data_IF_440999087595
#
_entry.id   IF_440999087595
#
_cell.length_a   1.000
_cell.length_b   1.000
_cell.length_c   1.000
_cell.angle_alpha   90.00
_cell.angle_beta   90.00
_cell.angle_gamma   90.00
#
_symmetry.space_group_name_H-M   'P 1'
#
loop_
_entity.id
_entity.type
_entity.pdbx_description
1 polymer ?
#
# COMPACT_ATOMS: atom_id res chain seq x y z
N UNK A 1 -25.65 11.18 32.16
CA UNK A 1 -26.36 9.81 32.01
C UNK A 1 -26.41 8.69 30.78
N UNK A 2 -27.32 9.85 29.90
CA UNK A 2 -27.73 8.98 28.77
C UNK A 2 -26.89 9.38 27.46
N UNK A 3 -26.37 10.63 27.57
CA UNK A 3 -25.08 11.10 26.51
C UNK A 3 -23.83 9.91 27.10
N UNK A 4 -23.44 9.82 28.10
CA UNK A 4 -22.36 8.97 28.50
C UNK A 4 -23.03 7.35 28.35
N UNK A 5 -23.94 6.90 28.09
CA UNK A 5 -24.33 5.60 27.48
C UNK A 5 -24.34 5.66 26.12
N UNK A 6 -24.41 6.22 25.51
CA UNK A 6 -24.50 6.34 24.17
C UNK A 6 -23.21 6.36 23.48
N UNK A 7 -22.09 7.43 23.96
CA UNK A 7 -20.72 7.66 23.96
C UNK A 7 -19.73 6.22 24.05
N UNK A 8 -20.40 5.88 25.00
CA UNK A 8 -19.76 4.21 25.44
C UNK A 8 -19.45 2.92 24.44
N UNK A 9 -20.60 3.68 23.49
CA UNK A 9 -20.86 3.03 22.25
C UNK A 9 -20.19 3.12 20.98
N UNK A 10 -18.60 2.81 21.09
CA UNK A 10 -17.31 3.60 20.22
C UNK A 10 -17.75 3.36 18.69
N UNK A 11 -18.38 2.23 18.25
CA UNK A 11 -18.87 1.71 16.73
C UNK A 11 -20.18 2.91 16.71
N UNK A 12 -19.85 3.56 15.34
CA UNK A 12 -21.18 4.18 14.74
C UNK A 12 -21.84 3.65 14.31
N UNK A 13 -21.74 2.34 14.32
CA UNK A 13 -22.80 1.14 13.49
C UNK A 13 -23.76 1.30 14.83
N UNK A 14 -22.98 0.91 16.24
CA UNK A 14 -24.21 0.73 17.26
C UNK A 14 -24.29 1.84 17.97
N UNK A 15 -24.30 3.01 17.99
CA UNK A 15 -25.00 4.10 18.38
C UNK A 15 -25.62 4.61 16.92
N UNK A 16 -25.86 4.20 15.81
CA UNK A 16 -26.75 4.64 14.52
C UNK A 16 -28.14 3.47 14.73
N UNK A 17 -27.94 1.98 15.19
CA UNK A 17 -29.20 1.08 15.91
C UNK A 17 -29.44 1.47 17.10
N UNK A 18 -29.17 2.12 18.24
CA UNK A 18 -29.13 2.87 19.15
C UNK A 18 -30.35 3.82 19.35
N UNK A 19 -29.36 4.77 17.74
CA UNK A 19 -30.76 6.24 17.99
C UNK A 19 -31.76 5.56 17.07
N UNK A 20 -31.89 4.75 16.13
CA UNK A 20 -32.81 4.00 15.01
C UNK A 20 -33.93 3.63 16.60
N UNK A 21 -33.64 2.92 17.59
CA UNK A 21 -34.23 2.32 18.46
C UNK A 21 -35.61 3.88 19.16
N UNK A 22 -34.98 5.03 19.23
CA UNK A 22 -35.43 6.29 19.60
C UNK A 22 -36.26 7.01 18.81
N UNK A 23 -36.18 6.53 17.77
CA UNK A 23 -36.75 7.34 16.41
C UNK A 23 -38.06 6.68 16.01
N UNK A 24 -39.31 7.12 15.57
CA UNK A 24 -40.64 6.51 15.00
C UNK A 24 -41.23 7.22 14.45
N UNK A 25 -41.14 6.52 13.11
CA UNK A 25 -42.13 6.98 11.87
C UNK A 25 -43.36 6.51 12.12
N UNK A 26 -44.17 8.04 12.19
CA UNK A 26 -45.67 7.78 12.06
C UNK A 26 -46.25 8.17 10.76
N UNK A 27 -47.28 7.55 10.80
CA UNK A 27 -48.07 7.99 9.19
C UNK A 27 -49.08 9.58 9.78
N UNK A 28 -48.71 10.15 8.99
CA UNK A 28 -49.68 11.55 9.15
C UNK A 28 -51.42 11.44 8.65
N UNK A 29 -51.46 11.82 10.02
CA UNK A 29 -53.24 11.63 9.98
C UNK A 29 -53.96 12.68 9.66
N UNK A 30 -53.48 13.29 8.62
CA UNK A 30 -54.39 14.23 7.70
C UNK A 30 -53.95 15.15 7.77
N UNK A 31 -53.81 16.65 7.25
CA UNK A 31 -53.78 17.84 6.36
C UNK A 31 -54.42 18.66 6.45
N UNK A 32 -54.86 19.79 6.60
CA UNK A 32 -55.66 20.57 5.73
C UNK A 32 -54.89 21.15 4.53
N UNK A 33 -55.98 20.86 3.55
CA UNK A 33 -55.25 21.64 2.15
C UNK A 33 -54.75 22.92 2.03
N UNK A 34 -53.67 22.47 1.61
CA UNK A 34 -52.84 23.85 1.29
C UNK A 34 -52.48 23.86 -0.46
N UNK A 35 -52.70 24.85 -1.04
CA UNK A 35 -51.99 25.33 -2.66
C UNK A 35 -50.69 25.24 -2.08
N UNK A 36 -49.96 23.81 -1.96
CA UNK A 36 -48.35 23.75 -1.90
C UNK A 36 -47.96 22.29 -3.40
N UNK A 37 -47.29 23.47 -4.37
CA UNK A 37 -46.71 22.14 -5.13
C UNK A 37 -45.87 21.12 -5.10
N UNK A 38 -45.76 21.15 -3.35
CA UNK A 38 -44.77 19.95 -2.91
C UNK A 38 -45.39 19.39 -2.84
N UNK A 39 -45.08 17.41 -2.87
CA UNK A 39 -45.57 16.47 -2.50
C UNK A 39 -45.83 16.36 -1.03
N UNK A 40 -47.18 16.12 -0.46
CA UNK A 40 -47.12 15.64 1.21
C UNK A 40 -46.36 15.00 1.48
N UNK A 41 -45.67 14.59 2.55
CA UNK A 41 -44.49 13.67 3.28
C UNK A 41 -45.51 12.81 3.62
N UNK A 42 -44.98 12.11 3.81
CA UNK A 42 -46.20 10.56 3.88
C UNK A 42 -45.78 10.11 5.38
N UNK A 43 -44.74 10.44 6.03
CA UNK A 43 -43.83 10.72 7.00
C UNK A 43 -43.50 11.11 8.34
N UNK A 44 -44.31 11.45 9.04
CA UNK A 44 -43.57 12.64 10.54
C UNK A 44 -42.91 11.28 11.10
N UNK A 45 -41.72 12.39 11.64
CA UNK A 45 -40.48 11.59 12.56
C UNK A 45 -40.89 12.17 14.08
N UNK A 46 -40.99 11.42 14.85
CA UNK A 46 -40.93 11.49 16.37
C UNK A 46 -40.00 10.95 17.11
N UNK A 47 -39.60 11.97 18.18
CA UNK A 47 -38.19 11.70 18.70
C UNK A 47 -38.21 11.60 20.53
N UNK A 48 -38.19 10.45 20.70
CA UNK A 48 -38.13 9.79 22.04
C UNK A 48 -36.31 9.58 23.02
N UNK A 49 -36.69 10.09 24.07
CA UNK A 49 -35.70 9.85 25.11
C UNK A 49 -35.84 9.20 26.35
N UNK A 50 -35.46 7.89 26.44
CA UNK A 50 -36.22 6.78 27.54
C UNK A 50 -35.11 6.69 28.75
N UNK A 51 -35.60 7.26 29.67
CA UNK A 51 -34.74 7.51 31.06
C UNK A 51 -34.89 6.41 31.93
N UNK A 52 -34.51 5.21 32.32
CA UNK A 52 -34.80 4.29 33.22
C UNK A 52 -36.35 3.07 33.34
N UNK A 53 -37.27 3.85 32.87
CA UNK A 53 -38.45 2.75 32.79
C UNK A 53 -39.77 3.71 32.27
N UNK A 54 -38.97 5.18 31.88
CA UNK A 54 -39.87 6.24 31.19
C UNK A 54 -39.30 6.89 30.05
N UNK A 55 -40.45 6.79 28.66
CA UNK A 55 -39.97 7.89 27.43
C UNK A 55 -40.91 8.55 27.03
N UNK A 56 -39.93 9.38 27.19
CA UNK A 56 -40.34 11.10 26.90
C UNK A 56 -40.29 11.44 25.61
N UNK A 57 -41.75 12.39 25.18
CA UNK A 57 -40.99 12.62 23.78
C UNK A 57 -40.74 14.12 23.99
N UNK A 58 -39.83 14.05 23.06
CA UNK A 58 -38.86 15.69 22.84
C UNK A 58 -39.21 15.71 21.45
N UNK A 59 -38.39 17.17 20.84
CA UNK A 59 -38.08 18.17 20.19
C UNK A 59 -37.41 17.93 19.19
N UNK A 60 -36.88 17.71 18.14
CA UNK A 60 -35.97 17.53 16.97
C UNK A 60 -34.59 18.40 17.61
N UNK A 61 -34.48 19.45 18.03
CA UNK A 61 -33.37 20.30 18.26
C UNK A 61 -32.67 19.86 19.67
N UNK A 62 -33.72 19.59 20.81
CA UNK A 62 -33.36 18.73 22.02
C UNK A 62 -32.56 18.07 21.86
N UNK A 63 -33.19 16.63 20.84
CA UNK A 63 -32.19 15.36 20.65
C UNK A 63 -31.38 15.69 19.58
N UNK A 64 -31.06 16.67 19.18
CA UNK A 64 -29.56 16.75 18.53
C UNK A 64 -28.58 17.01 19.67
N UNK A 65 -29.00 17.87 20.33
CA UNK A 65 -28.40 18.94 21.69
C UNK A 65 -27.95 18.03 22.30
N UNK A 66 -28.85 16.83 22.86
CA UNK A 66 -28.77 15.89 24.13
C UNK A 66 -27.60 14.75 23.48
N UNK A 67 -27.56 14.62 22.39
CA UNK A 67 -26.76 13.84 21.58
C UNK A 67 -25.48 14.41 20.59
N UNK A 68 -25.59 15.57 20.63
CA UNK A 68 -24.33 16.51 20.07
C UNK A 68 -24.20 15.62 18.87
N UNK A 69 -25.20 15.39 18.04
CA UNK A 69 -25.14 14.83 16.54
C UNK A 69 -25.70 15.85 15.50
N UNK A 70 -24.81 15.75 14.09
CA UNK A 70 -25.76 15.87 13.06
C UNK A 70 -26.69 15.77 12.85
N UNK A 71 -27.25 17.19 11.83
CA UNK A 71 -28.84 16.87 11.46
C UNK A 71 -28.71 15.63 10.42
N UNK A 72 -27.99 16.41 9.24
CA UNK A 72 -27.42 14.35 8.42
C UNK A 72 -27.38 13.38 9.53
N UNK A 73 -26.80 13.24 10.08
CA UNK A 73 -26.81 12.06 10.70
C UNK A 73 -28.25 11.24 11.25
N UNK A 74 -29.09 12.28 12.13
CA UNK A 74 -30.31 11.74 11.94
C UNK A 74 -31.16 11.63 10.85
N UNK A 75 -30.93 12.38 9.17
CA UNK A 75 -31.75 12.07 8.59
C UNK A 75 -31.51 10.23 7.88
N UNK A 76 -30.17 10.17 8.00
CA UNK A 76 -29.96 8.99 7.50
C UNK A 76 -30.38 8.02 8.16
N UNK A 77 -30.19 8.01 9.73
CA UNK A 77 -30.73 6.93 10.43
C UNK A 77 -32.50 6.73 10.42
N UNK A 78 -32.84 8.32 10.28
CA UNK A 78 -34.65 8.55 10.32
C UNK A 78 -35.49 7.45 9.07
N UNK A 79 -34.34 7.60 7.80
CA UNK A 79 -34.38 7.01 6.25
C UNK A 79 -34.36 5.84 6.38
N UNK A 80 -33.46 5.11 7.70
CA UNK A 80 -33.74 3.36 7.05
C UNK A 80 -35.46 3.18 7.74
N UNK A 81 -35.53 2.26 7.29
CA UNK A 81 -36.73 1.38 7.80
C UNK A 81 -36.73 0.52 9.06
N UNK A 82 -35.04 -0.57 9.01
CA UNK A 82 -34.64 -1.20 9.88
C UNK A 82 -33.88 -0.80 10.64
N UNK A 83 -33.58 -1.26 12.00
CA UNK A 83 -31.96 -1.39 12.87
C UNK A 83 -30.53 -1.58 11.82
N UNK A 84 -30.93 -2.82 11.12
CA UNK A 84 -30.11 -3.21 10.07
C UNK A 84 -29.38 -2.47 8.87
N UNK A 85 -30.25 -1.89 8.22
CA UNK A 85 -30.21 -0.63 7.40
C UNK A 85 -29.35 0.58 7.42
N UNK A 86 -29.48 0.49 9.16
CA UNK A 86 -28.21 1.53 9.60
C UNK A 86 -26.66 1.47 9.65
N UNK A 87 -26.45 -0.05 9.34
CA UNK A 87 -25.41 -1.01 8.64
C UNK A 87 -24.33 0.12 7.67
N UNK A 88 -23.46 1.23 7.59
CA UNK A 88 -23.44 2.26 6.24
C UNK A 88 -22.55 0.89 5.41
N UNK A 89 -23.34 0.80 4.21
CA UNK A 89 -22.42 -0.17 3.02
C UNK A 89 -21.25 1.06 1.95
N UNK A 90 -21.23 2.29 2.08
CA UNK A 90 -20.64 2.63 1.51
C UNK A 90 -19.01 1.91 1.28
N UNK A 91 -18.52 1.93 0.17
CA UNK A 91 -17.11 1.35 -0.08
C UNK A 91 -17.32 -0.32 -0.37
N UNK A 92 -18.47 -0.89 0.12
CA UNK A 92 -18.62 -1.99 -0.36
C UNK A 92 -19.37 -2.34 -2.10
N UNK A 93 -19.61 -1.74 -2.75
CA UNK A 93 -19.83 -1.55 -4.37
C UNK A 93 -18.20 -2.13 -5.17
N UNK A 94 -18.56 -3.25 -5.75
CA UNK A 94 -17.20 -2.91 -6.92
C UNK A 94 -17.47 -2.23 -7.45
N UNK A 95 -16.52 -1.19 -7.89
CA UNK A 95 -16.25 -0.29 -9.12
C UNK A 95 -17.27 -1.35 -10.40
N UNK A 96 -18.02 -0.59 -11.41
CA UNK A 96 -18.28 -0.88 -12.50
C UNK A 96 -17.54 -0.84 -13.48
N UNK A 97 -16.04 -0.23 -13.41
CA UNK A 97 -14.88 -0.47 -14.21
C UNK A 97 -13.82 -1.50 -13.88
N UNK A 98 -14.18 -2.31 -12.74
CA UNK A 98 -12.87 -3.17 -12.72
C UNK A 98 -13.05 -4.14 -13.52
N UNK A 99 -11.83 -4.16 -13.98
CA UNK A 99 -11.23 -4.86 -15.28
C UNK A 99 -10.69 -6.38 -14.58
N UNK A 100 -10.92 -7.27 -15.10
CA UNK A 100 -10.31 -8.71 -14.29
C UNK A 100 -8.87 -8.68 -15.16
N UNK A 101 -7.85 -8.89 -13.81
CA UNK A 101 -6.13 -8.84 -14.29
C UNK A 101 -5.64 -10.37 -13.84
N UNK A 102 -6.31 -11.21 -13.49
CA UNK A 102 -6.14 -12.39 -13.73
C UNK A 102 -5.21 -13.23 -14.69
N UNK A 103 -5.87 -13.59 -15.90
CA UNK A 103 -5.26 -13.52 -17.06
C UNK A 103 -3.84 -13.46 -17.51
N UNK A 104 -4.08 -11.48 -17.02
CA UNK A 104 -2.93 -10.58 -17.34
C UNK A 104 -1.54 -11.43 -16.58
N UNK A 105 -1.95 -11.61 -15.37
CA UNK A 105 -1.20 -12.14 -14.02
C UNK A 105 -0.33 -13.44 -14.02
N UNK A 106 -1.79 -14.46 -15.16
CA UNK A 106 -0.75 -15.57 -15.15
C UNK A 106 -0.14 -15.46 -16.53
N UNK A 107 -0.33 -15.29 -17.62
CA UNK A 107 0.32 -14.94 -18.72
C UNK A 107 1.73 -14.21 -18.63
N UNK A 108 1.62 -13.39 -17.73
CA UNK A 108 3.21 -12.58 -16.99
C UNK A 108 3.43 -13.84 -16.19
N UNK A 109 3.14 -14.51 -15.53
CA UNK A 109 3.79 -15.54 -14.90
C UNK A 109 4.35 -17.01 -15.61
N UNK A 110 3.64 -17.37 -16.81
CA UNK A 110 4.12 -18.22 -17.74
C UNK A 110 5.54 -17.96 -18.16
N UNK A 111 6.03 -17.26 -18.25
CA UNK A 111 7.15 -16.73 -18.85
C UNK A 111 8.62 -17.28 -17.96
N UNK A 112 9.71 -17.88 -18.40
CA UNK A 112 10.47 -18.39 -17.81
C UNK A 112 11.54 -17.42 -17.12
N UNK A 113 11.67 -17.71 -15.27
CA UNK A 113 12.12 -16.81 -14.57
C UNK A 113 12.82 -17.20 -14.25
N UNK A 114 14.19 -16.41 -13.96
CA UNK A 114 15.65 -17.41 -12.93
C UNK A 114 15.85 -16.65 -11.61
N UNK A 115 16.76 -17.03 -10.80
CA UNK A 115 16.72 -16.35 -9.72
C UNK A 115 18.85 -16.10 -10.44
N UNK A 116 19.35 -15.17 -10.29
CA UNK A 116 20.57 -14.34 -10.29
C UNK A 116 21.78 -15.16 -9.12
N UNK A 117 22.14 -16.10 -9.45
CA UNK A 117 23.14 -16.67 -8.66
C UNK A 117 23.68 -16.12 -7.72
N UNK A 118 24.44 -14.56 -8.29
CA UNK A 118 25.02 -13.52 -8.47
C UNK A 118 24.27 -12.85 -6.77
N UNK A 119 23.46 -12.52 -6.75
CA UNK A 119 22.45 -11.57 -6.09
C UNK A 119 21.90 -12.65 -4.97
N UNK A 120 21.90 -14.24 -4.76
CA UNK A 120 21.06 -15.02 -3.90
C UNK A 120 21.25 -13.97 -2.48
N UNK A 121 22.49 -13.97 -1.86
CA UNK A 121 22.65 -13.57 -0.71
C UNK A 121 21.67 -11.86 -0.86
N UNK A 122 22.05 -11.47 -0.87
CA UNK A 122 21.03 -10.36 -1.11
C UNK A 122 20.03 -9.60 -1.07
N UNK A 123 19.22 -10.77 -1.73
CA UNK A 123 17.90 -10.59 -2.69
C UNK A 123 17.47 -12.18 -2.64
N UNK A 124 16.81 -12.91 -2.02
CA UNK A 124 16.66 -14.21 -2.41
C UNK A 124 15.35 -14.25 -3.23
N UNK A 125 14.22 -13.28 -3.19
CA UNK A 125 12.91 -13.66 -3.58
C UNK A 125 13.05 -12.99 -4.99
N UNK A 126 14.12 -11.78 -5.85
CA UNK A 126 14.50 -11.37 -6.81
C UNK A 126 14.21 -12.42 -7.69
N UNK A 127 13.40 -12.64 -8.93
CA UNK A 127 13.49 -13.31 -9.93
C UNK A 127 13.84 -12.36 -11.41
N UNK A 128 14.63 -12.95 -12.46
CA UNK A 128 14.76 -12.10 -13.67
C UNK A 128 14.16 -13.21 -14.66
N UNK A 129 13.85 -12.28 -16.06
CA UNK A 129 12.78 -12.67 -16.89
C UNK A 129 14.47 -12.59 -17.90
N UNK A 130 14.22 -12.86 -19.47
CA UNK A 130 15.02 -12.45 -19.99
C UNK A 130 15.25 -11.16 -20.72
N UNK A 131 16.20 -10.78 -20.27
CA UNK A 131 16.95 -9.65 -21.13
C UNK A 131 16.36 -8.78 -22.39
N UNK A 132 16.12 -9.82 -23.38
CA UNK A 132 15.25 -9.81 -24.71
C UNK A 132 13.78 -9.20 -24.41
N UNK A 133 13.47 -9.85 -23.32
CA UNK A 133 12.00 -9.84 -23.05
C UNK A 133 11.82 -8.22 -22.28
N UNK A 134 10.53 -7.28 -23.00
CA UNK A 134 10.21 -6.39 -22.33
C UNK A 134 8.94 -6.44 -22.16
N UNK A 135 7.99 -5.62 -21.10
CA UNK A 135 6.81 -5.20 -20.98
C UNK A 135 5.98 -4.97 -22.22
N UNK A 136 6.47 -4.62 -23.15
CA UNK A 136 5.56 -4.07 -24.08
C UNK A 136 5.74 -5.74 -25.18
N UNK A 137 6.56 -6.27 -25.08
CA UNK A 137 6.42 -7.52 -26.01
C UNK A 137 5.98 -8.49 -25.16
N UNK A 138 5.78 -8.62 -23.86
CA UNK A 138 4.63 -9.45 -23.54
C UNK A 138 3.67 -9.20 -23.62
N UNK A 139 3.02 -8.01 -23.94
CA UNK A 139 1.67 -7.68 -24.05
C UNK A 139 1.23 -7.90 -25.61
N UNK A 140 2.39 -7.89 -25.87
CA UNK A 140 2.53 -8.55 -27.98
C UNK A 140 1.84 -9.76 -27.92
N UNK A 141 2.74 -10.61 -27.27
CA UNK A 141 2.40 -12.02 -27.22
C UNK A 141 1.06 -12.79 -26.44
N UNK A 142 0.65 -11.71 -25.60
CA UNK A 142 -1.02 -12.24 -24.91
C UNK A 142 -1.74 -11.62 -25.71
N UNK A 143 -1.78 -10.30 -26.11
CA UNK A 143 -2.52 -10.07 -27.45
C UNK A 143 -2.63 -11.10 -28.65
N UNK A 144 -1.75 -12.00 -28.84
CA UNK A 144 -1.78 -12.79 -29.95
C UNK A 144 -2.40 -13.99 -29.23
N UNK A 145 -2.18 -14.50 -28.03
CA UNK A 145 -2.59 -15.28 -27.48
C UNK A 145 -3.88 -15.00 -27.12
N UNK A 146 -4.83 -14.32 -26.63
CA UNK A 146 -6.25 -13.57 -26.82
C UNK A 146 -6.60 -13.84 -27.81
N UNK A 147 -6.17 -13.55 -29.16
CA UNK A 147 -6.43 -13.91 -30.12
C UNK A 147 -6.80 -15.24 -30.38
N UNK A 148 -6.09 -15.79 -30.35
CA UNK A 148 -6.05 -17.92 -30.26
C UNK A 148 -7.35 -18.31 -29.32
N UNK A 149 -7.40 -17.54 -28.45
CA UNK A 149 -8.80 -17.91 -27.38
C UNK A 149 -9.73 -17.37 -27.87
N UNK A 150 -9.90 -16.38 -28.32
CA UNK A 150 -11.05 -15.62 -28.67
C UNK A 150 -11.94 -14.54 -27.30
N UNK A 151 -10.50 -14.61 -27.22
CA UNK A 151 -10.92 -12.99 -25.80
C UNK A 151 -10.31 -11.89 -26.48
N UNK A 152 -11.07 -11.06 -25.48
CA UNK A 152 -10.77 -9.14 -25.64
C UNK A 152 -9.72 -9.60 -24.70
N UNK A 153 -8.47 -8.76 -25.69
CA UNK A 153 -7.19 -8.49 -24.95
C UNK A 153 -7.66 -7.20 -23.94
N UNK A 154 -6.92 -7.09 -23.03
CA UNK A 154 -6.70 -5.72 -21.39
C UNK A 154 -5.56 -4.54 -22.44
N UNK A 155 -6.05 -3.61 -21.82
CA UNK A 155 -5.05 -2.84 -22.28
C UNK A 155 -3.52 -2.66 -21.50
N UNK A 156 -2.73 -2.21 -22.53
CA UNK A 156 -1.09 -2.55 -22.02
C UNK A 156 -0.93 -2.05 -20.93
N UNK A 157 -1.43 -0.67 -20.45
CA UNK A 157 -0.90 -0.40 -18.84
C UNK A 157 -1.76 -1.11 -18.06
N UNK A 158 -2.33 -1.87 -18.26
CA UNK A 158 -2.81 -3.24 -17.12
C UNK A 158 -1.51 -3.86 -16.81
N UNK A 159 -0.74 -4.32 -18.19
CA UNK A 159 0.34 -5.10 -18.14
C UNK A 159 1.39 -4.81 -17.24
N UNK A 160 1.55 -3.14 -17.68
CA UNK A 160 2.84 -2.71 -16.18
C UNK A 160 2.15 -2.55 -14.80
N UNK A 161 0.94 -2.58 -14.96
CA UNK A 161 0.29 -2.12 -13.26
C UNK A 161 0.28 -4.01 -12.30
N UNK A 162 0.26 -5.00 -13.15
CA UNK A 162 0.03 -6.08 -13.08
C UNK A 162 1.23 -6.76 -12.93
N UNK A 163 2.79 -6.57 -13.38
CA UNK A 163 3.98 -6.46 -13.49
C UNK A 163 4.25 -6.51 -11.99
N UNK A 164 5.28 -7.62 -11.38
CA UNK A 164 5.30 -7.65 -10.17
C UNK A 164 7.08 -7.30 -9.27
N UNK A 165 6.73 -6.45 -8.45
CA UNK A 165 7.92 -6.14 -7.67
C UNK A 165 8.83 -7.25 -7.75
N UNK A 166 8.76 -7.94 -8.06
CA UNK A 166 9.82 -9.47 -8.02
C UNK A 166 10.10 -10.10 -8.81
N UNK A 167 9.70 -9.25 -10.02
CA UNK A 167 10.28 -9.95 -11.60
C UNK A 167 11.17 -8.69 -12.02
N UNK A 168 11.97 -8.58 -12.59
CA UNK A 168 12.99 -8.04 -12.90
C UNK A 168 13.60 -8.44 -14.46
N UNK A 169 14.12 -7.34 -15.82
CA UNK A 169 14.86 -7.62 -16.80
C UNK A 169 16.52 -7.56 -16.15
N UNK A 170 16.97 -8.44 -16.29
CA UNK A 170 18.49 -8.40 -16.13
C UNK A 170 18.86 -7.33 -16.73
N UNK A 171 19.61 -6.60 -16.47
CA UNK A 171 20.70 -5.48 -17.25
C UNK A 171 21.53 -6.44 -17.84
N UNK A 172 21.68 -5.82 -19.31
CA UNK A 172 22.87 -6.82 -20.24
C UNK A 172 23.76 -6.51 -19.14
N UNK A 173 24.71 -8.18 -19.43
CA UNK A 173 25.82 -8.35 -18.60
C UNK A 173 26.79 -7.07 -18.47
N UNK A 174 26.81 -6.00 -17.27
CA UNK A 174 27.86 -5.38 -16.96
C UNK A 174 29.33 -5.57 -17.30
N UNK A 175 30.28 -5.20 -18.19
CA UNK A 175 31.41 -5.65 -18.32
C UNK A 175 32.03 -6.50 -18.04
N UNK A 176 32.21 -7.76 -18.17
CA UNK A 176 33.12 -8.83 -17.90
C UNK A 176 34.70 -8.33 -17.87
N UNK A 177 35.71 -8.41 -16.83
CA UNK A 177 36.64 -7.16 -17.09
C UNK A 177 37.14 -8.32 -17.98
N UNK A 178 37.69 -7.61 -19.24
CA UNK A 178 38.20 -7.88 -20.58
C UNK A 178 39.76 -8.78 -20.35
N UNK A 179 40.22 -8.50 -18.96
CA UNK A 179 41.46 -9.22 -18.55
C UNK A 179 41.22 -10.63 -17.83
N UNK A 180 40.24 -10.89 -17.50
CA UNK A 180 39.87 -12.59 -16.73
C UNK A 180 38.82 -13.01 -18.08
N UNK A 181 38.67 -12.28 -19.04
CA UNK A 181 37.87 -13.33 -19.85
C UNK A 181 39.06 -13.94 -20.73
N UNK A 182 40.05 -13.03 -21.17
CA UNK A 182 40.93 -13.29 -21.96
C UNK A 182 42.28 -14.33 -21.51
N UNK A 183 42.20 -14.20 -19.46
CA UNK A 183 42.94 -15.74 -19.15
C UNK A 183 42.29 -16.70 -18.79
N UNK A 184 40.21 -16.56 -18.72
CA UNK A 184 39.65 -17.64 -18.87
C UNK A 184 39.85 -18.56 -20.55
N UNK A 185 39.87 -17.56 -21.52
CA UNK A 185 40.06 -18.11 -22.55
C UNK A 185 41.54 -18.83 -23.10
N UNK A 186 42.34 -18.23 -22.26
CA UNK A 186 43.58 -18.74 -22.20
C UNK A 186 43.31 -20.45 -21.24
N UNK A 187 43.61 -20.13 -20.35
CA UNK A 187 42.73 -21.71 -19.48
C UNK A 187 42.18 -22.76 -20.03
N UNK A 188 41.06 -22.44 -20.71
CA UNK A 188 40.05 -23.26 -21.68
C UNK A 188 40.87 -23.85 -22.62
N UNK A 189 41.83 -23.10 -23.57
CA UNK A 189 41.92 -23.54 -24.68
C UNK A 189 43.24 -23.74 -25.48
N UNK A 190 44.10 -23.31 -24.29
CA UNK A 190 45.63 -23.79 -24.57
C UNK A 190 45.87 -25.26 -24.50
N UNK A 191 46.66 -25.41 -24.74
CA UNK A 191 47.02 -26.97 -24.38
C UNK A 191 48.35 -27.22 -23.62
N UNK A 192 48.90 -26.16 -23.80
CA UNK A 192 50.20 -25.80 -23.30
C UNK A 192 49.83 -25.57 -21.68
N UNK A 193 50.70 -26.63 -20.59
CA UNK A 193 50.78 -26.83 -19.16
C UNK A 193 51.45 -25.27 -18.30
N UNK A 194 52.62 -24.74 -19.12
CA UNK A 194 53.02 -23.43 -18.69
C UNK A 194 52.12 -22.24 -18.50
N UNK A 195 52.00 -22.13 -19.51
CA UNK A 195 50.93 -20.82 -19.95
C UNK A 195 49.62 -21.09 -19.21
N UNK A 196 48.62 -22.37 -18.98
CA UNK A 196 47.81 -22.35 -17.96
C UNK A 196 47.97 -21.97 -16.60
N UNK A 197 49.17 -22.62 -15.63
CA UNK A 197 49.35 -21.94 -14.72
C UNK A 197 49.49 -20.68 -14.26
N UNK A 198 50.71 -19.97 -15.63
CA UNK A 198 50.47 -18.66 -15.53
C UNK A 198 49.52 -17.82 -15.70
N UNK A 199 48.72 -18.08 -16.70
CA UNK A 199 47.12 -17.87 -16.59
C UNK A 199 46.30 -17.99 -15.42
N UNK A 200 46.47 -18.87 -14.08
CA UNK A 200 45.80 -19.27 -12.83
C UNK A 200 46.59 -18.27 -11.90
N UNK A 201 47.57 -18.31 -12.35
CA UNK A 201 47.94 -17.49 -11.01
C UNK A 201 48.22 -15.94 -10.88
N UNK A 202 47.88 -15.82 -12.75
CA UNK A 202 47.70 -14.07 -12.67
C UNK A 202 46.27 -13.66 -12.66
N UNK A 203 45.38 -14.58 -12.70
CA UNK A 203 43.55 -14.80 -12.38
C UNK A 203 43.36 -14.47 -11.13
N UNK A 204 44.24 -15.64 -10.45
CA UNK A 204 43.88 -15.68 -8.47
C UNK A 204 44.66 -14.02 -7.98
N UNK A 205 45.48 -13.93 -9.17
CA UNK A 205 46.08 -12.50 -8.35
C UNK A 205 45.18 -10.87 -8.98
N UNK A 206 44.73 -11.16 -10.24
CA UNK A 206 44.16 -10.19 -10.22
C UNK A 206 43.06 -9.99 -9.21
N UNK A 207 42.00 -11.65 -9.04
CA UNK A 207 40.80 -11.20 -8.08
C UNK A 207 41.25 -10.82 -7.07
N UNK A 208 42.64 -11.19 -5.98
CA UNK A 208 42.91 -10.89 -4.99
C UNK A 208 42.87 -9.13 -4.51
N UNK A 209 43.67 -8.65 -5.42
CA UNK A 209 43.72 -7.23 -5.40
C UNK A 209 42.51 -6.45 -5.69
N UNK A 210 41.82 -6.92 -6.56
CA UNK A 210 40.12 -6.72 -6.68
C UNK A 210 38.99 -6.45 -5.37
N UNK A 211 39.31 -7.95 -4.75
CA UNK A 211 38.62 -8.28 -3.58
C UNK A 211 39.49 -6.95 -2.45
N UNK A 212 40.72 -7.01 -2.54
CA UNK A 212 41.15 -5.78 -1.86
C UNK A 212 40.66 -4.55 -1.68
N UNK A 213 40.40 -4.27 -2.84
CA UNK A 213 39.90 -2.84 -3.14
C UNK A 213 38.46 -2.36 -3.11
N UNK A 214 37.92 -3.92 -2.95
CA UNK A 214 35.85 -3.46 -2.67
C UNK A 214 36.12 -3.27 -1.17
N UNK A 215 37.10 -4.23 -0.48
CA UNK A 215 36.59 -4.52 0.98
C UNK A 215 37.83 -2.95 1.38
N UNK A 216 38.29 -2.31 1.04
CA UNK A 216 39.06 -0.58 1.18
C UNK A 216 37.76 0.17 0.87
N UNK A 217 37.07 -0.15 -0.44
CA UNK A 217 35.85 1.08 -0.79
C UNK A 217 34.76 0.93 -0.12
N UNK A 218 34.17 -0.68 0.75
CA UNK A 218 33.54 -0.77 1.37
C UNK A 218 33.87 0.11 2.71
N UNK A 219 35.01 -0.35 3.36
CA UNK A 219 35.46 0.80 4.64
C UNK A 219 35.55 1.64 4.26
N UNK A 220 35.87 2.38 3.35
CA UNK A 220 36.04 3.93 2.92
C UNK A 220 34.34 4.73 3.00
N UNK A 221 33.22 3.67 2.55
CA UNK A 221 31.97 4.09 2.29
C UNK A 221 31.10 4.07 3.85
N UNK A 222 31.56 3.31 4.90
CA UNK A 222 31.25 3.03 5.96
C UNK A 222 31.32 4.49 6.88
N UNK A 223 32.92 4.45 6.86
CA UNK A 223 33.45 5.44 7.53
C UNK A 223 33.07 6.93 6.86
N UNK A 224 32.60 6.99 5.66
CA UNK A 224 32.12 8.27 4.82
C UNK A 224 30.49 8.69 5.50
N UNK A 225 29.88 7.10 5.33
CA UNK A 225 28.91 7.26 6.55
C UNK A 225 28.19 7.64 7.79
N UNK A 226 29.32 7.16 8.73
CA UNK A 226 29.50 7.69 9.95
C UNK A 226 30.02 9.30 9.76
N UNK A 227 30.70 9.51 9.25
CA UNK A 227 31.05 10.77 9.46
C UNK A 227 30.19 11.90 8.67
N UNK A 228 29.17 11.35 7.75
CA UNK A 228 27.69 12.02 7.62
C UNK A 228 27.19 12.54 8.97
N UNK A 229 26.97 11.28 9.55
CA UNK A 229 26.31 11.27 11.10
C UNK A 229 26.86 12.51 12.02
N UNK A 230 28.30 12.46 11.73
CA UNK A 230 29.30 12.93 13.11
C UNK A 230 29.30 14.76 12.11
N UNK A 231 29.64 15.07 10.85
CA UNK A 231 28.91 16.63 10.87
C UNK A 231 27.38 17.35 10.49
N UNK A 232 26.38 15.95 10.56
CA UNK A 232 25.05 16.68 10.51
C UNK A 232 25.40 17.19 12.12
N UNK A 233 25.66 16.21 12.93
CA UNK A 233 25.81 16.59 14.46
C UNK A 233 26.14 18.01 14.68
N UNK A 234 27.56 18.37 13.97
CA UNK A 234 28.08 19.84 14.62
C UNK A 234 27.47 20.70 13.95
N UNK A 235 26.95 20.56 12.70
CA UNK A 235 26.25 21.77 12.22
C UNK A 235 25.21 22.08 12.82
N UNK A 236 24.33 21.28 13.61
CA UNK A 236 22.98 21.65 14.89
C UNK A 236 23.45 22.32 16.26
N UNK A 237 24.81 22.01 16.30
CA UNK A 237 25.16 22.58 17.74
C UNK A 237 26.16 24.09 17.31
N UNK A 238 25.80 24.05 16.28
CA UNK A 238 26.78 25.70 16.24
C UNK A 238 25.46 26.94 15.91
N UNK A 239 24.23 26.33 15.72
CA UNK A 239 23.35 27.16 15.04
C UNK A 239 21.86 27.12 15.96
N UNK A 240 21.49 26.83 17.18
CA UNK A 240 20.74 27.08 18.08
C UNK A 240 21.21 27.91 19.70
N UNK A 241 21.32 28.88 19.60
CA UNK A 241 21.14 30.16 20.76
C UNK A 241 19.96 30.41 20.45
N UNK A 242 18.84 30.49 19.97
CA UNK A 242 17.26 30.35 20.04
C UNK A 242 16.40 29.26 19.69
N UNK A 243 15.71 28.24 20.64
CA UNK A 243 14.45 27.72 20.55
C UNK A 243 15.12 26.83 21.86
N UNK A 244 14.68 27.33 22.86
CA UNK A 244 14.48 26.24 23.65
C UNK A 244 13.19 25.90 24.58
N UNK A 245 12.55 25.11 23.54
CA UNK A 245 11.47 24.86 24.44
C UNK A 245 10.76 23.42 23.36
N UNK A 246 11.27 22.82 22.13
CA UNK A 246 11.08 21.43 21.78
C UNK A 246 11.93 20.07 21.70
N UNK A 247 13.08 20.21 22.63
CA UNK A 247 13.99 19.18 22.63
C UNK A 247 14.01 18.19 23.59
N UNK A 248 12.92 18.19 24.33
CA UNK A 248 12.68 17.48 25.58
C UNK A 248 11.61 15.82 25.63
N UNK A 249 11.89 15.65 23.99
CA UNK A 249 10.85 14.36 23.86
C UNK A 249 11.24 13.15 23.13
N UNK A 250 12.92 12.85 22.95
CA UNK A 250 13.67 11.96 22.12
C UNK A 250 14.81 11.72 22.84
N UNK A 251 14.85 11.16 24.16
CA UNK A 251 16.06 10.76 25.09
C UNK A 251 15.26 9.65 25.77
N UNK A 252 14.45 8.99 25.96
CA UNK A 252 13.85 7.56 26.61
C UNK A 252 13.99 6.71 25.99
N UNK A 253 14.14 6.21 24.60
CA UNK A 253 13.83 4.90 24.15
C UNK A 253 15.19 4.64 23.01
N UNK A 254 16.23 4.13 23.78
CA UNK A 254 17.41 3.67 23.58
C UNK A 254 18.13 3.03 24.38
N UNK A 255 17.59 2.29 25.42
CA UNK A 255 18.66 1.63 26.75
C UNK A 255 18.86 0.09 26.40
N UNK A 256 19.95 -0.14 25.80
CA UNK A 256 20.02 -1.57 25.39
C UNK A 256 19.50 -2.92 26.24
N UNK A 257 18.33 -3.69 26.21
CA UNK A 257 19.36 -5.41 26.02
C UNK A 257 19.00 -6.33 24.94
#
# INVERSE_FOLDING_TARGET
MIFESFYKLEDNIKQNIYLRGLIHNAPVKQRPARNSSREPKAKSIKYYLTTATVSTRVCKKFFIDTFQISDARIYKVSSSSQPSACIDRKGHREPANKIDVTRVKEHIQSFPSYRSYYTLSDAPNRRYLNPDLTIRKMYQLYVEKCGEDGTEPVNEKMCYYVFSFNLHFKPPAKDTCQFCDSLQNILTFSENYEEKRKADIDKKLHLRKAAQSRTAMNSDKISAGENRCANIRLRESSSFSKIKHFCRLLQTKHVCL
#
